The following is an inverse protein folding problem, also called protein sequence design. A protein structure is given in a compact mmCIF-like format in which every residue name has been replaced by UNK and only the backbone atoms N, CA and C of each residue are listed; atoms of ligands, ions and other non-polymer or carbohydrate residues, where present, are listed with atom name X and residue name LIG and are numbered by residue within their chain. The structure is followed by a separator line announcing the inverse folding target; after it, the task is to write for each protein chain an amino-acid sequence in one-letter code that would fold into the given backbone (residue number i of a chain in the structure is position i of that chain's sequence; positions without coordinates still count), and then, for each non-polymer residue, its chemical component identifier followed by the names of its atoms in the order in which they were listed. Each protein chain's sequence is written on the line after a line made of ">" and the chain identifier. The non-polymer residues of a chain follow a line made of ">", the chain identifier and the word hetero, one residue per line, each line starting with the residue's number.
data_IF_390761271934
#
_entry.id   IF_390761271934
#
_cell.length_a   1.000
_cell.length_b   1.000
_cell.length_c   1.000
_cell.angle_alpha   90.00
_cell.angle_beta   90.00
_cell.angle_gamma   90.00
#
_symmetry.space_group_name_H-M   'P 1'
#
loop_
_entity.id
_entity.type
_entity.pdbx_description
1 polymer ?
#
# COMPACT_ATOMS: atom_id res chain seq x y z
N UNK A 1 20.58 21.34 15.52
CA UNK A 1 21.75 20.80 15.68
C UNK A 1 22.22 20.16 13.99
N UNK A 2 23.69 20.62 13.42
CA UNK A 2 24.04 20.83 12.36
C UNK A 2 23.96 19.06 12.01
N UNK A 3 23.92 18.78 10.70
CA UNK A 3 23.59 17.10 10.11
C UNK A 3 24.11 17.15 8.56
N UNK A 4 24.74 16.29 8.57
CA UNK A 4 25.04 15.87 6.74
C UNK A 4 24.35 16.49 6.24
N UNK A 5 22.61 16.56 6.53
CA UNK A 5 21.60 16.86 5.63
C UNK A 5 21.27 18.27 6.18
N UNK A 6 22.03 19.02 6.66
CA UNK A 6 21.76 20.75 7.04
C UNK A 6 21.37 20.39 8.71
N UNK A 7 20.53 21.63 8.80
CA UNK A 7 20.19 21.67 10.36
C UNK A 7 19.02 21.31 10.60
N UNK A 8 19.27 20.28 11.61
CA UNK A 8 17.79 19.26 11.85
C UNK A 8 17.54 19.55 13.29
N UNK A 9 15.87 19.82 13.68
CA UNK A 9 15.39 20.05 15.46
C UNK A 9 16.14 19.24 16.24
N UNK A 10 16.30 19.73 17.41
CA UNK A 10 17.06 19.43 18.59
C UNK A 10 16.29 17.93 18.54
N UNK A 11 17.21 16.50 19.46
CA UNK A 11 15.92 15.68 19.76
C UNK A 11 15.99 14.55 18.15
N UNK A 12 16.06 15.61 16.79
CA UNK A 12 16.23 14.89 15.74
C UNK A 12 17.57 13.95 15.29
N UNK A 13 17.61 12.80 14.71
CA UNK A 13 18.97 12.26 14.14
C UNK A 13 18.68 12.35 13.10
N UNK A 14 20.34 11.80 12.13
CA UNK A 14 20.30 11.47 10.91
C UNK A 14 20.69 9.78 10.99
N UNK A 15 20.07 8.78 9.86
CA UNK A 15 19.94 7.54 9.87
C UNK A 15 19.37 7.43 8.86
N UNK A 16 18.70 5.75 8.61
CA UNK A 16 18.41 5.07 7.47
C UNK A 16 17.27 4.83 7.97
N UNK A 17 16.66 4.51 6.35
CA UNK A 17 14.98 3.52 6.53
C UNK A 17 15.31 2.50 7.62
N UNK A 18 16.62 1.31 7.00
CA UNK A 18 16.36 0.24 7.21
C UNK A 18 16.22 -0.01 9.09
N UNK A 19 16.45 1.24 9.48
CA UNK A 19 16.90 1.69 11.37
C UNK A 19 15.29 1.48 11.72
N UNK A 20 14.26 1.65 10.81
CA UNK A 20 13.12 1.63 11.37
C UNK A 20 12.28 0.30 10.73
N UNK A 21 13.07 -0.47 10.17
CA UNK A 21 12.31 -1.09 9.67
C UNK A 21 12.36 -2.76 10.41
N UNK A 22 11.55 -3.79 10.69
CA UNK A 22 11.29 -5.14 11.72
C UNK A 22 12.35 -5.97 10.46
N UNK A 23 11.26 -6.17 9.27
CA UNK A 23 11.95 -7.36 8.05
C UNK A 23 11.00 -7.26 6.63
N UNK A 24 11.58 -7.80 5.92
CA UNK A 24 10.90 -7.27 4.69
C UNK A 24 11.11 -8.76 3.84
N UNK A 25 9.52 -8.97 3.07
CA UNK A 25 9.27 -10.11 2.99
C UNK A 25 8.73 -10.25 1.45
N UNK A 26 9.09 -11.22 0.54
CA UNK A 26 8.94 -11.65 -0.45
C UNK A 26 7.26 -12.11 -0.54
N UNK A 27 6.49 -11.75 -1.74
CA UNK A 27 5.17 -12.48 -2.06
C UNK A 27 5.28 -13.26 -2.20
N UNK A 28 3.98 -13.77 -2.84
CA UNK A 28 3.39 -14.86 -3.72
C UNK A 28 2.71 -14.64 -4.85
N UNK A 29 2.69 -15.72 -5.99
CA UNK A 29 1.72 -15.53 -7.01
C UNK A 29 0.56 -16.77 -6.63
N UNK A 30 1.04 -18.18 -6.12
CA UNK A 30 0.42 -19.24 -6.24
C UNK A 30 -0.27 -20.05 -7.19
N UNK A 31 -1.30 -20.35 -7.25
CA UNK A 31 -1.67 -21.67 -8.45
C UNK A 31 -3.07 -20.41 -8.49
N UNK A 32 -3.74 -20.65 -9.50
CA UNK A 32 -5.25 -20.38 -9.74
C UNK A 32 -6.21 -21.12 -9.23
N UNK A 33 -5.82 -23.00 -9.14
CA UNK A 33 -6.71 -23.79 -8.33
C UNK A 33 -6.41 -23.88 -6.93
N UNK A 34 -6.81 -24.58 -6.02
CA UNK A 34 -6.72 -25.69 -5.30
C UNK A 34 -5.87 -26.98 -5.92
N UNK A 35 -4.54 -27.07 -6.14
CA UNK A 35 -4.18 -28.12 -6.41
C UNK A 35 -2.74 -28.84 -5.29
N UNK A 36 -3.03 -29.93 -4.95
CA UNK A 36 -1.80 -30.35 -4.13
C UNK A 36 -1.62 -29.60 -2.56
N UNK A 37 -0.71 -29.16 -2.44
CA UNK A 37 -0.76 -28.41 -1.48
C UNK A 37 -0.92 -27.22 -1.18
N UNK A 38 -1.27 -26.45 -2.36
CA UNK A 38 -1.46 -25.66 -2.71
C UNK A 38 -3.46 -25.09 -2.26
N UNK A 39 -3.73 -25.17 -0.94
CA UNK A 39 -4.74 -25.22 -0.55
C UNK A 39 -5.62 -24.09 0.07
N UNK A 40 -4.72 -22.96 0.15
CA UNK A 40 -4.84 -21.93 1.33
C UNK A 40 -5.46 -20.86 -0.16
N UNK A 41 -6.46 -20.32 0.28
CA UNK A 41 -7.40 -19.50 -0.87
C UNK A 41 -6.82 -18.07 -0.08
N UNK A 42 -6.35 -17.28 -1.09
CA UNK A 42 -5.95 -15.62 -0.10
C UNK A 42 -6.34 -14.81 -2.02
N UNK A 43 -6.17 -13.21 -1.58
CA UNK A 43 -6.07 -12.15 -2.55
C UNK A 43 -4.93 -11.76 -2.72
N UNK A 44 -4.33 -11.60 -3.57
CA UNK A 44 -2.80 -11.14 -4.32
C UNK A 44 -2.98 -9.51 -4.62
N UNK A 45 -2.51 -8.76 -3.81
CA UNK A 45 -1.80 -7.27 -3.97
C UNK A 45 -1.22 -7.29 -5.01
N UNK A 46 -1.73 -7.05 -6.32
CA UNK A 46 -0.35 -6.34 -7.42
C UNK A 46 0.05 -4.56 -7.37
N UNK A 47 1.03 -4.29 -8.16
CA UNK A 47 1.43 -3.10 -8.33
C UNK A 47 0.18 -2.60 -9.18
N UNK A 48 -0.32 -2.94 -9.71
CA UNK A 48 -1.70 -2.29 -9.99
C UNK A 48 -2.98 -2.21 -9.54
N UNK A 49 -2.90 -2.63 -8.40
CA UNK A 49 -4.00 -2.78 -6.96
C UNK A 49 -3.64 -1.89 -5.99
N UNK A 50 -2.27 -0.40 -6.13
CA UNK A 50 -1.96 0.07 -5.34
C UNK A 50 -2.70 1.46 -5.12
N UNK A 51 -2.79 2.07 -6.18
CA UNK A 51 -3.57 3.23 -6.50
C UNK A 51 -4.96 2.78 -6.13
N UNK A 52 -5.39 2.24 -6.15
CA UNK A 52 -6.64 2.35 -5.73
C UNK A 52 -7.51 2.22 -3.53
N UNK A 53 -6.08 1.24 -3.65
CA UNK A 53 -5.88 1.29 -2.33
C UNK A 53 -5.16 2.04 -1.81
N UNK A 54 -4.63 2.56 -2.36
CA UNK A 54 -4.59 4.36 -1.76
C UNK A 54 -5.51 5.20 -1.10
N UNK A 55 -6.18 4.85 -2.62
CA UNK A 55 -7.90 5.88 -2.46
C UNK A 55 -8.79 5.00 -1.47
N UNK A 56 -8.20 4.21 -0.50
CA UNK A 56 -9.29 3.60 -0.12
C UNK A 56 -10.34 2.65 -0.71
N UNK A 57 -10.16 2.61 -1.76
CA UNK A 57 -11.02 1.42 -2.86
C UNK A 57 -10.46 0.09 -2.45
N UNK A 58 -11.58 -0.86 -2.74
CA UNK A 58 -11.34 -2.34 -2.75
C UNK A 58 -10.21 -2.83 -3.59
N UNK A 59 -9.96 -2.26 -5.07
CA UNK A 59 -8.98 -2.80 -5.99
C UNK A 59 -9.54 -4.24 -6.41
N UNK A 60 -8.93 -4.72 -7.39
CA UNK A 60 -9.43 -6.19 -7.71
C UNK A 60 -8.21 -7.07 -8.20
N UNK A 61 -8.03 -7.09 -6.95
CA UNK A 61 -7.06 -8.35 -6.27
C UNK A 61 -7.60 -9.71 -7.12
N UNK A 62 -6.33 -10.50 -7.37
CA UNK A 62 -6.57 -11.41 -8.29
C UNK A 62 -6.64 -12.94 -6.95
N UNK A 63 -7.65 -13.75 -6.78
CA UNK A 63 -7.55 -14.70 -5.58
C UNK A 63 -7.23 -16.16 -6.02
N UNK A 64 -6.13 -16.61 -5.75
CA UNK A 64 -4.66 -17.40 -5.61
C UNK A 64 -4.89 -18.37 -4.72
N UNK A 65 -4.43 -19.92 -4.53
CA UNK A 65 -4.29 -20.91 -3.92
C UNK A 65 -2.54 -21.08 -3.38
N UNK A 66 -1.96 -20.73 -2.27
CA UNK A 66 -1.02 -20.90 -1.78
C UNK A 66 -0.41 -21.77 -0.65
N UNK A 67 0.79 -22.43 -0.75
CA UNK A 67 1.41 -23.35 0.17
C UNK A 67 1.02 -22.89 1.74
N UNK A 68 0.68 -23.93 2.17
CA UNK A 68 0.25 -23.45 3.85
C UNK A 68 1.42 -22.80 5.22
N UNK A 69 2.74 -23.05 4.38
CA UNK A 69 4.29 -22.30 5.06
C UNK A 69 4.03 -20.84 4.59
N UNK A 70 3.43 -20.81 3.02
CA UNK A 70 3.33 -19.57 2.52
C UNK A 70 2.56 -18.67 3.51
N UNK A 71 1.17 -19.36 3.34
CA UNK A 71 0.15 -18.65 3.93
C UNK A 71 0.53 -18.17 5.48
N UNK A 72 0.99 -18.96 6.32
CA UNK A 72 1.74 -18.76 7.53
C UNK A 72 2.79 -17.43 7.79
N UNK A 73 3.41 -17.24 6.86
CA UNK A 73 4.44 -15.94 7.00
C UNK A 73 4.17 -15.09 6.31
N UNK A 74 3.03 -14.74 5.15
CA UNK A 74 2.74 -13.61 4.03
C UNK A 74 1.64 -13.51 4.10
N UNK A 75 0.93 -13.32 5.29
CA UNK A 75 -0.41 -12.67 5.68
C UNK A 75 -0.21 -11.34 6.11
N UNK A 76 -0.76 -10.75 5.21
CA UNK A 76 -0.39 -9.01 5.61
C UNK A 76 -1.67 -8.53 6.91
N UNK A 77 -1.17 -8.27 7.60
CA UNK A 77 -1.80 -7.55 9.05
C UNK A 77 -1.94 -5.80 8.67
N UNK A 78 -2.70 -5.47 9.88
CA UNK A 78 -3.18 -3.76 9.54
C UNK A 78 -1.51 -3.20 10.10
N UNK A 79 -1.38 -1.87 9.03
CA UNK A 79 0.28 -2.10 9.80
C UNK A 79 1.51 -1.82 8.84
N UNK A 80 1.22 -3.31 7.78
CA UNK A 80 2.35 -3.44 7.08
C UNK A 80 2.26 -2.78 5.78
N UNK A 81 3.65 -2.43 5.38
CA UNK A 81 3.42 -1.74 3.73
C UNK A 81 3.30 -2.72 2.49
N UNK A 82 3.19 -2.53 1.74
CA UNK A 82 3.15 -3.20 0.48
C UNK A 82 3.82 -1.82 -0.73
N UNK A 83 5.34 -2.63 -1.04
CA UNK A 83 6.12 -1.79 -2.36
C UNK A 83 5.98 -2.90 -3.71
N UNK A 84 5.98 -1.99 -4.45
CA UNK A 84 5.70 -2.49 -5.51
C UNK A 84 7.63 -2.43 -5.96
N UNK A 85 8.34 -3.78 -6.32
CA UNK A 85 9.23 -3.66 -6.71
C UNK A 85 9.90 -4.54 -8.46
N UNK A 86 8.76 -4.49 -8.72
CA UNK A 86 8.83 -4.81 -10.21
C UNK A 86 8.13 -3.86 -10.92
N UNK A 87 8.25 -3.48 -12.22
CA UNK A 87 7.00 -2.50 -13.08
C UNK A 87 8.03 -2.06 -13.64
N UNK A 88 7.14 -0.53 -13.44
CA UNK A 88 7.55 0.34 -14.00
C UNK A 88 7.12 1.29 -15.13
N UNK A 89 7.40 2.25 -15.83
CA UNK A 89 7.75 2.57 -17.09
C UNK A 89 8.62 3.65 -17.29
N UNK A 90 9.21 4.27 -19.19
CA UNK A 90 9.92 5.03 -18.87
C UNK A 90 9.70 6.39 -17.88
N UNK A 91 7.99 6.59 -18.04
CA UNK A 91 8.21 7.98 -17.15
C UNK A 91 7.56 7.61 -15.84
N UNK A 92 7.44 6.30 -14.80
CA UNK A 92 7.23 5.88 -13.83
C UNK A 92 8.03 4.95 -13.60
N UNK A 93 8.57 5.45 -12.30
CA UNK A 93 9.50 4.77 -11.21
C UNK A 93 8.84 3.55 -10.92
N UNK A 94 9.37 2.29 -10.34
CA UNK A 94 8.86 1.07 -9.26
C UNK A 94 9.21 1.94 -8.20
N UNK A 95 8.35 1.36 -6.78
CA UNK A 95 8.14 1.78 -5.79
C UNK A 95 7.11 2.72 -5.56
N UNK A 96 6.19 2.08 -6.29
CA UNK A 96 4.67 2.66 -5.64
C UNK A 96 4.69 1.99 -3.89
N UNK A 97 4.08 2.41 -3.45
CA UNK A 97 3.85 1.93 -2.04
C UNK A 97 2.07 2.17 -1.54
N UNK A 98 1.47 1.06 -0.59
CA UNK A 98 0.47 1.50 -0.16
C UNK A 98 0.49 0.92 0.98
N UNK A 99 -0.26 1.65 2.17
CA UNK A 99 -0.62 0.91 3.98
C UNK A 99 -1.56 -0.12 4.22
N UNK A 100 -1.45 -0.71 4.60
CA UNK A 100 -2.72 -2.18 4.76
C UNK A 100 -3.40 -1.48 5.92
N UNK A 101 -4.77 -1.51 5.82
CA UNK A 101 -5.04 -0.67 6.82
C UNK A 101 -6.20 -2.47 7.16
N UNK A 102 -6.77 -2.03 8.82
CA UNK A 102 -7.73 -2.60 9.07
C UNK A 102 -8.92 -2.53 8.09
N UNK A 103 -9.35 -1.63 7.40
CA UNK A 103 -10.84 -1.50 7.06
C UNK A 103 -10.54 -2.12 5.35
N UNK A 104 -9.15 -1.48 4.90
CA UNK A 104 -8.96 -2.97 3.55
C UNK A 104 -8.79 -4.52 4.26
N UNK A 105 -8.58 -4.80 4.94
CA UNK A 105 -8.86 -6.20 5.51
C UNK A 105 -10.10 -6.80 5.71
N UNK A 106 -10.78 -5.64 5.55
CA UNK A 106 -12.35 -6.11 6.58
C UNK A 106 -13.41 -6.07 5.04
N UNK A 107 -12.40 -5.71 3.99
CA UNK A 107 -13.10 -5.61 2.57
C UNK A 107 -13.07 -6.85 1.87
N UNK A 108 -12.48 -7.68 2.20
CA UNK A 108 -12.07 -9.40 1.96
C UNK A 108 -12.49 -10.46 2.58
N UNK A 109 -13.00 -11.41 2.20
CA UNK A 109 -13.04 -12.85 3.20
C UNK A 109 -12.04 -13.53 3.61
N UNK A 110 -11.08 -13.30 1.75
CA UNK A 110 -9.68 -14.23 2.03
C UNK A 110 -8.92 -13.12 2.85
N UNK A 111 -7.78 -14.04 3.43
CA UNK A 111 -6.48 -13.15 3.83
C UNK A 111 -5.97 -12.32 2.72
N UNK A 112 -5.43 -11.43 2.78
CA UNK A 112 -4.44 -10.60 1.79
C UNK A 112 -2.80 -11.03 1.40
N UNK A 113 -2.23 -11.39 0.61
CA UNK A 113 -0.60 -10.73 0.41
C UNK A 113 -0.75 -10.52 -0.65
N UNK A 114 0.97 -10.33 -1.10
CA UNK A 114 1.16 -9.14 -1.98
C UNK A 114 1.81 -10.52 -2.85
N UNK A 115 2.06 -10.03 -4.11
CA UNK A 115 2.52 -10.83 -5.50
C UNK A 115 4.17 -10.88 -5.39
N UNK A 116 4.71 -11.47 -5.85
CA UNK A 116 6.25 -11.37 -6.00
C UNK A 116 6.99 -10.59 -6.68
N UNK A 117 5.87 -9.34 -7.34
CA UNK A 117 6.40 -8.31 -7.93
C UNK A 117 6.60 -6.88 -6.81
N UNK A 118 5.52 -7.90 -5.83
CA UNK A 118 5.92 -6.97 -4.48
C UNK A 118 6.33 -7.34 -3.17
N UNK A 119 7.07 -6.28 -2.35
CA UNK A 119 7.71 -6.60 -1.37
C UNK A 119 6.50 -6.26 0.53
N UNK A 120 6.67 -6.95 1.19
CA UNK A 120 6.07 -6.43 2.49
C UNK A 120 7.11 -6.10 3.00
N UNK A 121 6.65 -4.77 3.73
CA UNK A 121 7.76 -4.28 5.11
C UNK A 121 7.15 -3.77 6.28
N UNK A 122 7.47 -4.34 7.38
CA UNK A 122 7.51 -4.67 8.56
C UNK A 122 7.99 -3.78 9.25
N UNK A 123 7.52 -2.64 9.37
CA UNK A 123 7.63 -1.57 10.70
C UNK A 123 8.30 -1.89 12.38
N UNK A 124 8.99 -1.01 12.57
CA UNK A 124 8.57 -0.66 14.29
C UNK A 124 7.50 -0.01 14.41
N UNK A 125 6.94 -0.52 15.78
CA UNK A 125 5.67 -0.01 16.25
C UNK A 125 5.78 1.62 16.10
N UNK A 126 4.48 2.56 15.75
CA UNK A 126 4.41 3.60 15.96
C UNK A 126 5.12 4.62 14.18
N UNK A 127 5.46 3.79 13.64
CA UNK A 127 6.92 4.29 12.49
C UNK A 127 5.66 3.70 11.06
N UNK A 128 5.25 3.20 10.61
CA UNK A 128 4.43 2.58 9.75
C UNK A 128 3.60 3.85 9.33
N UNK A 129 3.28 4.65 9.82
CA UNK A 129 2.78 5.90 8.88
C UNK A 129 3.65 6.54 8.82
N UNK A 130 4.67 6.78 9.17
CA UNK A 130 5.90 7.96 9.34
C UNK A 130 6.61 7.36 8.51
N UNK A 131 7.13 6.12 8.23
CA UNK A 131 7.67 5.45 6.98
C UNK A 131 6.72 5.48 5.20
N UNK A 132 5.26 5.35 5.29
CA UNK A 132 5.02 4.67 4.78
C UNK A 132 4.69 6.72 3.72
N UNK A 133 4.28 8.12 4.31
CA UNK A 133 4.31 8.96 3.90
C UNK A 133 5.85 9.84 3.69
N UNK A 134 7.06 9.18 4.03
CA UNK A 134 8.23 9.39 4.29
C UNK A 134 8.23 8.89 2.68
N UNK A 135 8.04 7.66 2.29
CA UNK A 135 8.36 7.20 1.21
C UNK A 135 7.71 7.65 0.19
N UNK A 136 6.65 7.66 0.12
CA UNK A 136 5.73 8.78 -1.03
C UNK A 136 6.18 9.90 -1.15
N UNK A 137 6.98 10.99 -0.32
CA UNK A 137 7.97 12.20 -0.56
C UNK A 137 8.92 11.33 -1.47
N UNK A 138 9.94 10.28 -1.22
CA UNK A 138 11.32 9.84 -1.47
C UNK A 138 10.66 9.72 -2.90
N UNK A 139 9.48 8.86 -3.29
CA UNK A 139 8.76 8.53 -4.38
C UNK A 139 8.57 10.29 -5.28
N UNK A 140 7.95 10.75 -4.75
CA UNK A 140 7.52 11.96 -5.69
C UNK A 140 8.94 12.71 -6.02
N UNK A 141 9.70 12.53 -5.24
CA UNK A 141 11.11 13.26 -5.39
C UNK A 141 12.01 12.64 -6.37
N UNK A 142 11.37 11.49 -6.92
CA UNK A 142 12.18 10.99 -8.24
C UNK A 142 13.33 10.27 -7.34
N UNK A 143 13.47 9.83 -6.72
CA UNK A 143 14.17 9.30 -5.21
C UNK A 143 14.91 7.70 -6.13
N UNK A 144 13.29 7.06 -5.85
CA UNK A 144 13.31 5.41 -6.32
C UNK A 144 14.14 5.05 -7.85
N UNK A 145 14.49 6.29 -8.88
CA UNK A 145 15.09 5.69 -10.30
C UNK A 145 16.84 5.90 -9.82
N UNK A 146 16.91 6.06 -8.95
CA UNK A 146 18.40 5.81 -8.51
C UNK A 146 18.53 4.78 -7.90
N UNK A 147 17.53 4.13 -7.59
CA UNK A 147 17.59 2.65 -7.15
C UNK A 147 16.61 1.56 -8.07
N UNK A 148 16.81 2.21 -8.97
CA UNK A 148 16.29 1.01 -10.45
C UNK A 148 17.34 0.38 -11.25
N UNK A 149 17.11 -0.77 -11.30
CA UNK A 149 18.06 -1.46 -12.27
C UNK A 149 17.25 -2.49 -13.33
N UNK A 150 17.43 -2.11 -14.25
CA UNK A 150 16.85 -3.29 -15.46
C UNK A 150 17.37 -1.94 -16.84
N UNK A 151 16.71 -3.22 -17.96
CA UNK A 151 16.59 -2.28 -19.27
C UNK A 151 15.12 -2.46 -19.88
N UNK A 152 14.81 -1.75 -20.91
CA UNK A 152 14.01 -1.39 -21.74
C UNK A 152 12.52 -1.47 -21.02
N UNK A 153 11.89 -2.37 -20.44
CA UNK A 153 10.89 -3.29 -20.43
C UNK A 153 10.52 -3.76 -19.04
N UNK A 154 11.37 -4.34 -18.18
CA UNK A 154 10.89 -4.29 -16.70
C UNK A 154 11.87 -3.81 -15.69
N UNK A 155 11.57 -2.78 -14.98
CA UNK A 155 12.56 -2.39 -13.81
C UNK A 155 12.47 -2.62 -12.35
N UNK A 156 13.06 -3.12 -11.96
CA UNK A 156 13.69 -3.93 -10.58
C UNK A 156 14.18 -2.37 -9.58
N UNK A 157 13.45 -2.65 -8.53
CA UNK A 157 13.69 -1.79 -6.85
C UNK A 157 14.62 -2.47 -6.41
N UNK A 158 15.81 -1.78 -6.14
CA UNK A 158 16.67 -2.47 -5.34
C UNK A 158 16.62 -1.70 -3.74
N UNK A 159 15.20 -2.62 -3.46
CA UNK A 159 14.97 -2.37 -2.49
C UNK A 159 15.52 -1.93 -1.30
N UNK A 160 16.48 -3.22 -0.95
CA UNK A 160 17.93 -3.00 -0.27
C UNK A 160 19.00 -2.10 0.11
N UNK A 161 19.10 -1.75 -1.35
CA UNK A 161 19.78 -0.52 -1.70
C UNK A 161 19.10 0.43 -1.43
N UNK A 162 18.16 1.12 -1.49
CA UNK A 162 17.61 1.91 -1.34
C UNK A 162 17.13 1.97 0.75
N UNK A 163 16.82 0.90 1.18
CA UNK A 163 16.50 1.00 2.73
C UNK A 163 17.59 1.36 3.39
N UNK A 164 19.33 0.38 2.99
CA UNK A 164 20.18 0.93 3.66
C UNK A 164 21.26 2.05 3.54
N UNK A 165 20.81 2.91 2.03
CA UNK A 165 22.26 3.90 1.30
C UNK A 165 20.58 5.07 1.43
N UNK A 166 19.67 5.24 1.64
CA UNK A 166 19.09 6.27 1.65
C UNK A 166 18.90 7.32 3.05
N UNK A 167 19.32 8.06 3.41
CA UNK A 167 19.72 8.97 4.36
C UNK A 167 18.98 9.75 4.41
N UNK A 168 18.13 9.28 5.49
CA UNK A 168 17.16 10.39 6.22
C UNK A 168 16.79 11.11 7.50
N UNK A 169 16.08 12.04 7.72
CA UNK A 169 15.99 12.46 8.60
C UNK A 169 15.06 11.89 10.28
N UNK A 170 15.40 11.28 11.20
CA UNK A 170 14.49 10.61 11.95
C UNK A 170 13.80 11.82 13.51
N UNK A 171 12.80 11.63 13.23
CA UNK A 171 12.18 12.03 14.64
C UNK A 171 12.79 11.81 15.11
N UNK A 172 12.44 12.62 16.76
CA UNK A 172 11.70 12.06 17.89
C UNK A 172 10.49 11.12 18.53
N UNK A 173 10.68 10.01 18.99
CA UNK A 173 9.42 8.96 18.94
C UNK A 173 8.29 9.88 19.36
N UNK A 174 8.42 10.84 20.32
CA UNK A 174 7.18 11.67 21.13
C UNK A 174 6.60 12.46 19.87
N UNK A 175 7.80 12.69 18.87
CA UNK A 175 6.72 13.43 17.75
C UNK A 175 6.29 12.42 16.33
N UNK A 176 6.77 10.94 15.97
CA UNK A 176 6.21 9.96 15.44
C UNK A 176 4.78 9.86 16.32
N UNK A 177 4.66 9.70 17.34
CA UNK A 177 3.55 9.52 18.02
C UNK A 177 2.48 10.66 17.59
N UNK A 178 2.88 12.03 17.79
CA UNK A 178 2.10 12.89 17.46
C UNK A 178 1.32 12.94 16.01
N UNK A 179 2.54 13.11 15.03
CA UNK A 179 2.15 12.65 13.80
C UNK A 179 1.79 11.48 13.73
N UNK A 180 1.34 10.31 13.69
CA UNK A 180 0.96 9.39 13.71
C UNK A 180 -0.94 9.71 14.14
N UNK A 181 -1.18 10.10 15.44
CA UNK A 181 -2.00 10.29 15.74
C UNK A 181 -3.12 11.15 14.44
N UNK A 182 -2.49 12.46 14.19
CA UNK A 182 -2.90 12.88 13.47
C UNK A 182 -3.14 12.78 12.03
N UNK A 183 -2.12 11.97 11.46
CA UNK A 183 -2.60 10.83 10.70
C UNK A 183 -3.57 9.95 10.14
N UNK A 184 -3.87 9.40 11.69
CA UNK A 184 -4.67 8.31 11.72
C UNK A 184 -5.90 9.31 11.86
N UNK A 185 -6.34 10.58 12.15
CA UNK A 185 -7.34 11.87 11.77
C UNK A 185 -7.79 11.61 10.40
N UNK A 186 -7.35 12.25 9.82
CA UNK A 186 -6.91 12.04 7.88
C UNK A 186 -7.54 10.71 7.49
N UNK A 187 -6.96 9.86 7.79
CA UNK A 187 -6.70 8.19 7.55
C UNK A 187 -8.46 7.90 7.48
N UNK A 188 -9.11 8.44 8.81
CA UNK A 188 -10.46 7.93 8.78
C UNK A 188 -11.67 9.34 8.46
N UNK A 189 -10.91 9.76 8.03
CA UNK A 189 -11.81 11.10 7.15
C UNK A 189 -11.98 10.16 5.76
N UNK A 190 -10.90 10.21 4.81
CA UNK A 190 -10.02 9.55 3.62
C UNK A 190 -10.72 8.14 3.63
N UNK A 191 -11.00 7.56 4.70
CA UNK A 191 -11.63 6.20 4.76
C UNK A 191 -13.18 6.29 4.26
N UNK A 192 -14.01 7.27 5.21
CA UNK A 192 -15.20 7.30 5.04
C UNK A 192 -15.75 7.94 3.93
N UNK A 193 -14.83 9.21 3.35
CA UNK A 193 -14.96 9.39 1.59
C UNK A 193 -14.85 8.61 0.77
N UNK A 194 -13.97 7.27 1.14
CA UNK A 194 -14.04 6.31 0.24
C UNK A 194 -15.08 5.35 -0.39
N UNK A 195 -15.30 5.14 1.34
CA UNK A 195 -16.90 4.05 1.77
C UNK A 195 -18.14 5.10 0.89
N UNK A 196 -18.43 6.22 1.10
CA UNK A 196 -19.41 6.68 0.55
C UNK A 196 -18.81 7.20 -1.08
N UNK A 197 -18.06 7.13 -1.38
CA UNK A 197 -17.62 7.00 -2.84
C UNK A 197 -18.13 5.33 -3.95
N UNK A 198 -17.89 4.98 -3.20
CA UNK A 198 -18.11 3.35 -3.44
C UNK A 198 -19.60 2.95 -3.45
N UNK A 199 -20.19 3.59 -2.66
CA UNK A 199 -21.82 3.60 -2.37
C UNK A 199 -22.26 4.46 -3.49
N UNK A 200 -21.87 5.71 -3.71
CA UNK A 200 -22.68 6.47 -5.09
C UNK A 200 -22.27 5.94 -6.10
N UNK A 201 -21.61 5.30 -6.67
CA UNK A 201 -20.81 4.51 -7.54
C UNK A 201 -21.59 3.07 -7.79
N UNK A 202 -22.20 2.45 -7.31
CA UNK A 202 -23.26 1.37 -6.78
C UNK A 202 -24.71 2.30 -7.19
N UNK A 203 -24.86 3.20 -6.19
CA UNK A 203 -26.15 3.48 -6.40
C UNK A 203 -26.46 4.10 -7.84
N UNK A 204 -25.49 4.99 -8.36
CA UNK A 204 -25.24 5.68 -10.06
C UNK A 204 -25.59 4.57 -10.98
N UNK A 205 -24.81 2.75 -11.05
CA UNK A 205 -24.90 1.78 -11.25
C UNK A 205 -26.20 1.14 -11.68
N UNK A 206 -27.22 1.33 -10.66
CA UNK A 206 -28.18 0.50 -9.61
C UNK A 206 -29.16 1.32 -10.73
N UNK A 207 -29.47 3.32 -10.83
CA UNK A 207 -30.26 3.66 -11.19
C UNK A 207 -30.13 3.98 -12.06
N UNK A 208 -28.94 4.36 -12.85
CA UNK A 208 -28.77 4.67 -14.46
C UNK A 208 -30.13 4.48 -15.45
N UNK A 209 -29.42 2.26 -15.24
CA UNK A 209 -30.18 2.00 -16.23
C UNK A 209 -32.03 1.82 -16.29
N UNK A 210 -32.34 2.27 -14.89
CA UNK A 210 -33.81 2.42 -14.19
C UNK A 210 -34.29 3.12 -14.86
N UNK A 211 -33.77 4.54 -14.89
CA UNK A 211 -34.14 5.97 -15.40
C UNK A 211 -33.71 5.94 -16.92
N UNK A 212 -33.13 4.96 -17.78
CA UNK A 212 -32.64 4.99 -18.72
C UNK A 212 -33.91 4.27 -19.34
N UNK A 213 -34.27 3.17 -19.13
CA UNK A 213 -35.58 2.41 -19.41
C UNK A 213 -36.89 3.20 -19.25
N UNK A 214 -36.80 4.18 -18.57
CA UNK A 214 -38.27 4.59 -17.87
C UNK A 214 -38.60 3.88 -16.84
N UNK A 215 -38.31 2.63 -16.03
CA UNK A 215 -39.09 2.30 -15.14
C UNK A 215 -39.02 2.89 -14.45
N UNK A 216 -38.13 4.26 -13.74
CA UNK A 216 -38.09 4.77 -12.87
C UNK A 216 -37.95 6.16 -13.25
N UNK A 217 -38.99 6.98 -12.77
CA UNK A 217 -39.36 8.85 -13.14
C UNK A 217 -38.56 9.27 -11.94
N UNK A 218 -37.93 10.73 -12.24
CA UNK A 218 -37.63 11.71 -11.21
C UNK A 218 -38.49 12.44 -10.27
N UNK A 219 -39.40 12.46 -11.21
CA UNK A 219 -41.01 12.43 -10.28
C UNK A 219 -41.40 11.63 -9.13
N UNK A 220 -40.69 10.29 -9.31
CA UNK A 220 -41.09 9.53 -8.25
C UNK A 220 -40.38 9.18 -6.85
N UNK A 221 -39.24 9.88 -6.87
CA UNK A 221 -37.92 9.85 -6.10
C UNK A 221 -38.31 11.32 -4.75
N UNK A 222 -38.97 12.22 -5.55
CA UNK A 222 -39.86 13.25 -4.26
C UNK A 222 -41.30 12.83 -3.96
N UNK A 223 -41.37 11.60 -3.06
CA UNK A 223 -42.62 11.16 -2.59
C UNK A 223 -41.87 10.39 -1.30
#
# INVERSE_FOLDING_TARGET
>A
MDSELGIIPEGWRVGTLNELIISTLGGDWGKEDAIGNYAKEVSCIRGADIPEIKKRNRGNMSTRFILNKNFLNKVLKAGDLVVEISGGSPTQSTGRICQISETLLKKYDNALICTNFCRTIKTKPSYSLFIYYLWEYLYKGGVMFSYENGTTSIKNLDINGLLEKEVIVIPDESIVHKYTAICNLFSQTVQSNGNESERLVRLRGMLLPKLMSGELKINDINN
#
